data_IF_682174228876
#
_entry.id   IF_682174228876
#
_cell.length_a   1.000
_cell.length_b   1.000
_cell.length_c   1.000
_cell.angle_alpha   90.00
_cell.angle_beta   90.00
_cell.angle_gamma   90.00
#
_symmetry.space_group_name_H-M   'P 1'
#
loop_
_entity.id
_entity.type
_entity.pdbx_description
1 polymer ?
#
# COMPACT_ATOMS: atom_id res chain seq x y z
N UNK A 1 -10.83 10.90 -3.95
CA UNK A 1 -9.40 10.00 -3.91
C UNK A 1 -9.66 9.43 -2.36
N UNK A 2 -10.02 7.79 -2.85
CA UNK A 2 -10.15 7.39 -1.36
C UNK A 2 -9.00 7.13 -1.26
N UNK A 3 -8.25 6.90 0.34
CA UNK A 3 -6.94 7.42 0.23
C UNK A 3 -6.63 5.52 0.30
N UNK A 4 -5.80 5.01 -1.03
CA UNK A 4 -5.09 3.75 -0.91
C UNK A 4 -4.48 3.23 0.29
N UNK A 5 -4.00 4.12 1.52
CA UNK A 5 -3.53 3.46 2.52
C UNK A 5 -5.01 2.98 3.04
N UNK A 6 -5.82 3.70 3.20
CA UNK A 6 -7.20 2.92 3.98
C UNK A 6 -7.56 1.34 3.52
N UNK A 7 -7.83 1.14 1.84
CA UNK A 7 -8.01 0.61 1.34
C UNK A 7 -6.98 -1.27 1.70
N UNK A 8 -5.35 -0.05 1.65
CA UNK A 8 -4.67 -1.28 2.53
C UNK A 8 -4.62 -1.86 3.69
N UNK A 9 -4.93 -1.35 4.63
CA UNK A 9 -5.63 -1.59 6.04
C UNK A 9 -6.43 -2.32 6.30
N UNK A 10 -7.52 -2.24 5.48
CA UNK A 10 -8.67 -2.60 5.78
C UNK A 10 -8.08 -4.17 5.00
N UNK A 11 -7.54 -4.34 4.29
CA UNK A 11 -7.39 -5.87 3.34
C UNK A 11 -6.71 -6.67 4.24
N UNK A 12 -5.46 -6.04 4.97
CA UNK A 12 -4.33 -6.53 5.77
C UNK A 12 -4.88 -6.83 7.05
N UNK A 13 -5.88 -5.60 7.49
CA UNK A 13 -6.81 -6.26 8.50
C UNK A 13 -7.90 -7.70 8.68
N UNK A 14 -8.61 -7.83 7.35
CA UNK A 14 -9.58 -8.42 7.35
C UNK A 14 -8.49 -9.91 6.80
N UNK A 15 -7.35 -10.13 6.63
CA UNK A 15 -6.50 -10.98 6.14
C UNK A 15 -6.97 -11.31 4.54
N UNK A 16 -7.03 -10.62 3.92
CA UNK A 16 -7.41 -10.46 2.66
C UNK A 16 -6.36 -10.60 1.54
N UNK A 17 -5.54 -9.61 1.92
CA UNK A 17 -3.58 -9.77 1.83
C UNK A 17 -2.55 -9.65 2.43
N UNK A 18 -1.54 -9.97 2.46
CA UNK A 18 -1.07 -10.16 3.11
C UNK A 18 -0.07 -8.95 3.38
N UNK A 19 0.94 -8.08 4.46
CA UNK A 19 1.94 -7.11 3.74
C UNK A 19 3.16 -7.47 3.11
N UNK A 20 3.75 -8.43 3.33
CA UNK A 20 4.83 -8.75 2.45
C UNK A 20 4.56 -9.12 0.49
N UNK A 21 3.07 -9.34 0.32
CA UNK A 21 2.24 -9.30 -0.90
C UNK A 21 2.08 -7.86 -1.51
N UNK A 22 1.50 -7.44 -0.84
CA UNK A 22 1.46 -5.81 -0.87
C UNK A 22 3.05 -5.42 -1.16
N UNK A 23 3.62 -5.19 0.14
CA UNK A 23 5.63 -4.73 -0.03
C UNK A 23 5.51 -5.24 -1.20
N UNK A 24 5.72 -6.44 -1.90
CA UNK A 24 7.03 -6.99 -3.55
C UNK A 24 6.12 -5.95 -4.08
N UNK A 25 4.83 -5.91 -4.29
CA UNK A 25 4.49 -5.19 -5.39
C UNK A 25 4.24 -3.66 -5.38
N UNK A 26 4.34 -3.14 -3.72
CA UNK A 26 4.77 -1.77 -3.73
C UNK A 26 6.11 -1.45 -4.56
N UNK A 27 7.48 -2.16 -4.34
CA UNK A 27 8.34 -2.47 -4.46
C UNK A 27 8.82 -2.75 -5.85
N UNK A 28 7.94 -3.33 -6.69
CA UNK A 28 8.02 -3.13 -7.94
C UNK A 28 7.66 -2.27 -8.72
N UNK A 29 6.31 -1.46 -8.43
CA UNK A 29 6.08 -0.30 -8.90
C UNK A 29 7.36 1.26 -8.65
N UNK A 30 8.31 0.83 -7.86
CA UNK A 30 9.38 1.48 -7.71
C UNK A 30 9.21 2.34 -5.86
N UNK A 31 8.55 1.72 -5.17
CA UNK A 31 8.44 1.59 -4.04
C UNK A 31 9.65 1.87 -3.42
N UNK A 32 10.10 2.14 -2.33
CA UNK A 32 11.41 2.17 -1.82
C UNK A 32 11.77 2.19 0.19
N UNK A 33 10.30 1.58 0.32
CA UNK A 33 10.16 1.79 2.07
C UNK A 33 10.47 -0.15 2.08
N UNK A 34 11.11 -0.23 3.30
CA UNK A 34 11.06 -1.34 3.73
C UNK A 34 10.31 -2.22 4.22
N UNK A 35 9.69 -3.08 4.55
CA UNK A 35 7.90 -3.91 4.90
C UNK A 35 7.62 -3.22 5.75
N UNK A 36 8.59 -3.30 7.18
CA UNK A 36 8.23 -2.33 8.46
C UNK A 36 7.42 -0.78 8.15
N UNK A 37 8.64 -0.23 7.06
CA UNK A 37 8.25 1.22 7.23
C UNK A 37 7.23 1.36 5.95
N UNK A 38 6.20 0.24 5.23
CA UNK A 38 5.27 0.54 4.46
C UNK A 38 3.97 0.23 5.37
N UNK A 39 4.19 -0.81 6.24
CA UNK A 39 3.21 -1.06 7.41
C UNK A 39 3.02 0.37 8.15
N UNK A 40 3.82 0.98 8.83
CA UNK A 40 3.80 2.52 9.48
C UNK A 40 2.94 3.59 8.36
N UNK A 41 3.32 3.23 6.99
CA UNK A 41 2.79 4.10 6.34
C UNK A 41 1.61 4.26 6.15
N UNK A 42 1.06 2.81 5.97
CA UNK A 42 -0.41 2.30 5.63
C UNK A 42 -0.84 2.39 6.58
N UNK A 43 -0.51 2.47 8.02
CA UNK A 43 -1.17 2.56 9.39
C UNK A 43 -1.44 4.02 9.52
N UNK A 44 -0.35 5.08 8.70
CA UNK A 44 -0.58 6.63 8.66
C UNK A 44 0.59 7.04 10.54
N UNK A 45 1.28 5.75 10.64
CA UNK A 45 1.89 6.25 12.13
C UNK A 45 2.91 7.37 11.14
N UNK A 46 3.58 7.08 9.77
CA UNK A 46 4.92 7.82 9.24
C UNK A 46 4.13 8.09 8.04
N UNK A 47 4.51 9.32 7.65
CA UNK A 47 4.09 10.04 6.57
C UNK A 47 5.20 10.06 5.51
N UNK A 48 5.24 9.91 4.31
CA UNK A 48 6.00 9.90 3.14
C UNK A 48 5.57 10.77 2.08
N UNK A 49 6.41 11.10 1.21
CA UNK A 49 6.25 11.97 -0.04
C UNK A 49 5.15 11.47 -0.36
N UNK A 50 4.18 12.81 -1.43
CA UNK A 50 2.62 12.31 -1.55
C UNK A 50 2.23 10.94 -2.71
N UNK A 51 3.80 11.04 -3.12
CA UNK A 51 3.53 9.87 -4.63
C UNK A 51 3.60 8.52 -4.37
N UNK A 52 4.14 8.43 -3.05
CA UNK A 52 3.80 6.87 -2.57
C UNK A 52 2.59 6.66 -2.67
N UNK A 53 1.91 7.30 -2.34
CA UNK A 53 0.06 7.15 -2.48
C UNK A 53 -0.05 6.53 -3.93
N UNK A 54 0.35 7.03 -4.83
CA UNK A 54 0.40 6.93 -6.49
C UNK A 54 0.92 5.39 -6.37
N UNK A 55 2.41 4.80 -5.83
CA UNK A 55 2.56 3.54 -5.83
C UNK A 55 1.80 2.46 -5.21
N UNK A 56 1.51 2.84 -3.76
CA UNK A 56 0.46 1.89 -3.64
C UNK A 56 -0.35 1.96 -4.36
N UNK A 57 -1.57 2.04 -4.87
CA UNK A 57 -2.48 2.46 -5.90
C UNK A 57 -2.55 1.58 -6.65
N UNK A 58 -1.18 1.95 -7.32
CA UNK A 58 -0.74 0.91 -8.49
C UNK A 58 -0.57 -0.85 -8.05
N UNK A 59 0.17 -0.83 -6.84
CA UNK A 59 0.66 -2.20 -5.68
C UNK A 59 -0.92 -3.17 -5.84
N UNK A 60 -1.86 -2.44 -5.28
CA UNK A 60 -3.43 -2.80 -5.29
C UNK A 60 -4.08 -3.18 -6.58
N UNK A 61 -4.05 -2.55 -7.09
CA UNK A 61 -4.44 -2.72 -8.78
C UNK A 61 -3.77 -3.98 -9.04
N UNK A 62 -2.56 -4.24 -8.70
CA UNK A 62 -1.28 -5.18 -9.31
C UNK A 62 -1.97 -6.23 -8.61
N UNK A 63 -2.16 -6.56 -7.31
CA UNK A 63 -3.41 -7.53 -6.61
C UNK A 63 -5.25 -7.72 -7.27
N UNK A 64 -5.23 -6.40 -7.98
CA UNK A 64 -6.67 -7.11 -8.75
C UNK A 64 -6.94 -6.14 -7.87
N UNK A 65 -7.19 -5.48 -6.88
CA UNK A 65 -8.03 -4.60 -6.12
C UNK A 65 -8.11 -3.48 -6.79
N UNK A 66 -9.35 -2.87 -7.33
CA UNK A 66 -9.97 -1.73 -7.44
C UNK A 66 -9.93 -0.62 -6.56
N UNK A 67 -7.94 0.20 -6.29
CA UNK A 67 -7.86 1.16 -5.48
C UNK A 67 -8.28 2.28 -6.00
N UNK A 68 -9.01 3.15 -5.46
CA UNK A 68 -9.43 4.76 -5.69
C UNK A 68 -8.75 5.26 -6.60
N UNK A 69 -7.54 5.94 -7.57
CA UNK A 69 -6.91 6.56 -8.24
C UNK A 69 -7.07 7.97 -7.41
#
# INVERSE_FOLDING_TARGET
>A
MEDPRKTARELIRNRTIDLEDLWIRYWAEGGNAPVLELDAYVFEIQERHPFELRILSWALEDLGIDAPL
#
